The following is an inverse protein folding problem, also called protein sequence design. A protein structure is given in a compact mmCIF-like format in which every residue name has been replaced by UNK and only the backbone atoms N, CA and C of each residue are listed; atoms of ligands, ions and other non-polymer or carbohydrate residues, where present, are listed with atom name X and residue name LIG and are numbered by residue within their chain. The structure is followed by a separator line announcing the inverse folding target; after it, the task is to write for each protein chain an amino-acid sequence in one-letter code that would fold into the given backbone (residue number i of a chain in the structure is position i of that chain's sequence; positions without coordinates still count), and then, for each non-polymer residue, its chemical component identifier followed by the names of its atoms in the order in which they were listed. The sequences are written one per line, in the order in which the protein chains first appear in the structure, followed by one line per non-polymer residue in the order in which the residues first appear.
data_IF_353117920197
#
_entry.id   IF_353117920197
#
_cell.length_a   1.000
_cell.length_b   1.000
_cell.length_c   1.000
_cell.angle_alpha   90.00
_cell.angle_beta   90.00
_cell.angle_gamma   90.00
#
_symmetry.space_group_name_H-M   'P 1'
#
loop_
_entity.id
_entity.type
_entity.pdbx_description
1 polymer ?
#
# COMPACT_ATOMS: atom_id res chain seq x y z
N UNK A 1 7.78 16.22 -52.38
CA UNK A 1 6.97 17.00 -51.87
C UNK A 1 6.11 16.59 -50.36
N UNK A 2 7.13 16.11 -49.82
CA UNK A 2 7.07 15.33 -48.26
C UNK A 2 5.40 15.97 -47.32
N UNK A 3 4.76 15.37 -46.64
CA UNK A 3 3.64 15.75 -46.06
C UNK A 3 3.65 15.18 -44.93
N UNK A 4 5.13 16.03 -44.04
CA UNK A 4 5.28 15.36 -42.30
C UNK A 4 3.63 15.64 -41.36
N UNK A 5 3.38 14.69 -41.29
CA UNK A 5 2.16 14.02 -39.85
C UNK A 5 2.61 14.91 -38.99
N UNK A 6 2.73 16.07 -38.47
CA UNK A 6 3.22 17.21 -37.03
C UNK A 6 1.69 16.24 -36.40
N UNK A 7 2.13 15.63 -35.24
CA UNK A 7 1.03 15.06 -34.64
C UNK A 7 1.50 15.75 -32.82
N UNK A 8 0.92 16.78 -32.60
CA UNK A 8 0.64 17.41 -31.53
C UNK A 8 0.56 16.59 -30.15
N UNK A 9 1.59 16.31 -29.47
CA UNK A 9 1.18 15.90 -28.24
C UNK A 9 0.44 16.49 -27.01
N UNK A 10 -0.30 15.78 -27.27
CA UNK A 10 -1.68 16.77 -25.94
C UNK A 10 -1.10 16.83 -24.79
N UNK A 11 -1.57 18.38 -24.10
CA UNK A 11 -1.07 18.81 -23.15
C UNK A 11 -1.49 17.20 -22.15
N UNK A 12 -0.41 17.15 -21.22
CA UNK A 12 -0.27 16.33 -19.72
C UNK A 12 -1.32 17.03 -18.96
N UNK A 13 -3.09 16.58 -18.85
CA UNK A 13 -3.54 17.24 -17.86
C UNK A 13 -2.73 17.20 -15.98
N UNK A 14 -2.71 18.04 -15.45
CA UNK A 14 -1.96 18.37 -14.35
C UNK A 14 -2.86 17.49 -13.23
N UNK A 15 -2.32 16.01 -13.30
CA UNK A 15 -3.26 15.25 -12.25
C UNK A 15 -3.04 16.06 -10.81
N UNK A 16 -3.56 16.34 -9.69
CA UNK A 16 -3.72 16.24 -8.49
C UNK A 16 -2.90 15.24 -8.00
N UNK A 17 -1.78 15.54 -7.46
CA UNK A 17 -0.82 14.19 -6.95
C UNK A 17 -1.55 14.00 -5.39
N UNK A 18 -2.43 13.74 -5.58
CA UNK A 18 -2.64 13.05 -3.79
C UNK A 18 -1.53 12.39 -3.39
N UNK A 19 -1.02 12.28 -2.51
CA UNK A 19 -0.40 11.57 -1.54
C UNK A 19 -0.57 10.01 -1.20
N UNK A 20 0.51 9.61 -1.60
CA UNK A 20 1.06 8.10 -1.42
C UNK A 20 0.21 7.69 -0.01
N UNK A 21 -0.76 6.62 0.31
CA UNK A 21 -0.96 6.42 1.30
C UNK A 21 -0.73 5.12 1.96
N UNK A 22 -0.74 5.01 3.32
CA UNK A 22 0.21 4.00 4.10
C UNK A 22 -0.89 2.94 4.95
N UNK A 23 -1.23 2.15 4.78
CA UNK A 23 -2.05 1.53 5.84
C UNK A 23 -1.23 0.73 6.99
N UNK A 24 -1.40 1.12 7.83
CA UNK A 24 -0.81 0.52 9.47
C UNK A 24 -1.30 -0.31 9.93
N UNK A 25 -1.88 -1.70 9.69
CA UNK A 25 -2.98 -2.67 10.47
C UNK A 25 -2.44 -3.22 11.30
N UNK A 26 -3.54 -3.24 12.19
CA UNK A 26 -3.29 -3.81 13.47
C UNK A 26 -1.90 -4.23 14.51
N UNK A 27 -1.13 -2.71 14.08
CA UNK A 27 0.27 -2.69 14.72
C UNK A 27 0.32 -2.26 16.47
N UNK A 28 1.26 -2.56 17.25
CA UNK A 28 1.70 -2.31 18.47
C UNK A 28 1.97 -0.93 18.57
N UNK A 29 1.53 -0.02 19.18
CA UNK A 29 2.72 1.27 19.81
C UNK A 29 3.80 0.56 20.63
N UNK A 30 5.06 0.83 20.01
CA UNK A 30 5.95 1.83 19.44
C UNK A 30 6.10 1.94 17.90
N UNK A 31 5.54 0.09 17.63
CA UNK A 31 6.53 0.21 16.25
C UNK A 31 5.05 1.06 15.05
N UNK A 32 4.20 1.22 15.20
CA UNK A 32 3.36 1.99 14.49
C UNK A 32 3.98 3.53 14.20
N UNK A 33 4.20 4.18 15.43
CA UNK A 33 4.13 5.11 15.43
C UNK A 33 5.67 5.53 14.83
N UNK A 34 7.00 4.69 15.26
CA UNK A 34 7.97 4.66 14.31
C UNK A 34 7.92 4.63 12.40
N UNK A 35 7.08 4.13 12.27
CA UNK A 35 6.97 3.54 10.90
C UNK A 35 5.79 4.50 10.28
N UNK A 36 4.92 5.16 10.89
CA UNK A 36 4.54 6.67 10.16
C UNK A 36 5.21 7.93 10.37
N UNK A 37 6.35 8.09 11.22
CA UNK A 37 6.83 9.09 11.28
C UNK A 37 7.87 8.57 9.92
N UNK A 38 8.34 7.60 9.97
CA UNK A 38 9.80 7.34 8.63
C UNK A 38 8.81 7.41 7.22
N UNK A 39 7.45 7.10 7.38
CA UNK A 39 6.81 7.20 5.99
C UNK A 39 6.71 8.83 5.57
N UNK A 40 5.67 9.44 6.50
CA UNK A 40 5.68 10.75 6.48
C UNK A 40 6.90 11.66 5.94
N UNK A 41 8.09 11.28 6.42
CA UNK A 41 9.60 11.62 6.00
C UNK A 41 9.50 11.63 4.39
N UNK A 42 9.06 10.68 3.60
CA UNK A 42 8.82 10.50 2.14
C UNK A 42 8.04 11.19 1.58
N UNK A 43 7.04 11.38 2.17
CA UNK A 43 5.43 12.34 1.76
C UNK A 43 4.55 11.22 1.72
N UNK A 44 4.63 10.08 2.44
CA UNK A 44 3.62 8.89 2.33
C UNK A 44 2.89 9.42 3.30
N UNK A 45 0.83 9.58 3.29
CA UNK A 45 0.41 9.57 4.56
C UNK A 45 0.10 8.31 4.83
N UNK A 46 0.19 8.06 6.87
CA UNK A 46 0.05 6.82 7.21
C UNK A 46 -1.04 6.77 7.58
N UNK A 47 -2.28 5.86 7.85
CA UNK A 47 -3.58 5.79 7.82
C UNK A 47 -3.33 4.64 8.97
N UNK A 48 -3.74 4.77 10.00
CA UNK A 48 -3.99 3.31 11.27
C UNK A 48 -5.26 3.00 10.71
N UNK A 49 -5.20 1.34 10.76
CA UNK A 49 -6.32 0.80 11.18
C UNK A 49 -6.77 -0.23 12.13
N UNK A 50 -7.39 -0.30 12.99
CA UNK A 50 -7.58 -0.91 14.18
C UNK A 50 -8.91 -1.87 13.77
N UNK A 51 -9.59 -1.65 12.56
CA UNK A 51 -10.43 -2.69 12.33
C UNK A 51 -10.94 -2.15 10.99
N UNK A 52 -11.84 -3.14 10.19
CA UNK A 52 -12.49 -3.29 9.06
C UNK A 52 -11.31 -3.30 7.83
N UNK A 53 -10.04 -3.50 8.08
CA UNK A 53 -8.57 -3.39 7.19
C UNK A 53 -9.62 -4.32 5.99
N UNK A 54 -9.44 -5.36 6.29
CA UNK A 54 -9.93 -6.20 4.88
C UNK A 54 -10.69 -5.47 4.18
N UNK A 55 -11.81 -4.57 4.52
CA UNK A 55 -13.09 -4.08 3.42
C UNK A 55 -12.57 -3.02 3.04
N UNK A 56 -11.40 -1.77 4.49
CA UNK A 56 -11.16 -0.72 3.46
C UNK A 56 -9.96 -0.94 2.37
N UNK A 57 -8.83 -1.94 2.64
CA UNK A 57 -8.33 -2.64 1.79
C UNK A 57 -8.35 -3.49 0.71
N UNK A 58 -9.92 -3.77 0.67
CA UNK A 58 -10.46 -3.86 -0.51
C UNK A 58 -10.95 -3.07 -1.60
N UNK A 59 -11.45 -2.30 -1.10
CA UNK A 59 -12.05 -0.78 -1.57
C UNK A 59 -11.41 0.30 -2.58
N UNK A 60 -10.54 0.68 -1.04
CA UNK A 60 -9.76 2.12 -0.97
C UNK A 60 -8.29 1.77 -1.73
N UNK A 61 -8.07 2.74 -2.01
CA UNK A 61 -6.53 2.46 -2.73
C UNK A 61 -5.42 2.68 -2.13
N UNK A 62 -4.54 2.05 -2.06
CA UNK A 62 -3.27 2.74 -0.87
C UNK A 62 -1.82 1.99 -1.62
N UNK A 63 -0.98 2.37 -1.24
CA UNK A 63 0.40 2.50 -2.47
C UNK A 63 0.91 1.31 -1.31
N UNK A 64 0.79 1.41 -0.32
CA UNK A 64 1.32 0.26 0.91
C UNK A 64 0.97 -0.15 1.73
N UNK A 65 0.90 -1.47 2.26
CA UNK A 65 0.46 -1.74 3.69
C UNK A 65 1.59 -2.24 4.54
N UNK A 66 1.53 -1.91 5.80
CA UNK A 66 2.27 -2.34 6.63
C UNK A 66 1.34 -3.71 7.49
N UNK A 67 1.86 -4.79 7.78
CA UNK A 67 1.21 -5.82 9.09
C UNK A 67 1.83 -6.25 9.91
N UNK A 68 1.29 -6.89 11.01
CA UNK A 68 2.06 -7.69 11.89
C UNK A 68 2.10 -9.43 11.46
N UNK A 69 2.96 -10.10 10.86
CA UNK A 69 2.62 -11.41 10.94
C UNK A 69 2.22 -12.05 12.30
N UNK A 70 1.21 -12.67 11.57
CA UNK A 70 0.10 -13.49 12.58
C UNK A 70 -0.74 -14.60 11.97
N UNK A 71 -0.78 -15.55 12.47
CA UNK A 71 -2.63 -16.34 12.39
C UNK A 71 -3.24 -15.33 12.30
N UNK A 72 -4.09 -15.46 11.02
CA UNK A 72 -5.40 -14.53 10.67
C UNK A 72 -4.94 -13.48 9.72
N UNK A 73 -4.02 -13.41 9.40
CA UNK A 73 -3.20 -11.93 8.44
C UNK A 73 -3.57 -12.28 7.20
N UNK A 74 -3.58 -13.75 6.63
CA UNK A 74 -3.72 -13.91 5.29
C UNK A 74 -4.99 -14.06 4.63
N UNK A 75 -6.00 -13.33 5.68
CA UNK A 75 -7.37 -13.08 4.95
C UNK A 75 -6.72 -11.61 4.52
N UNK A 76 -6.28 -10.62 5.16
CA UNK A 76 -6.33 -9.36 5.09
C UNK A 76 -4.92 -9.56 3.79
N UNK A 77 -3.95 -10.08 3.72
CA UNK A 77 -3.56 -10.24 2.38
C UNK A 77 -3.61 -10.77 1.41
N UNK A 78 -5.00 -11.73 1.44
CA UNK A 78 -5.27 -12.30 0.57
C UNK A 78 -6.55 -11.29 -0.30
N UNK A 79 -7.28 -10.60 0.38
CA UNK A 79 -8.21 -9.29 0.03
C UNK A 79 -7.58 -8.15 -0.55
N UNK A 80 -6.26 -7.99 0.20
CA UNK A 80 -5.28 -7.65 -0.98
C UNK A 80 -4.98 -7.75 -2.46
N UNK A 81 -4.46 -8.87 -2.31
CA UNK A 81 -4.34 -9.67 -3.62
C UNK A 81 -5.52 -9.86 -4.71
N UNK A 82 -6.60 -9.61 -4.12
CA UNK A 82 -8.04 -9.54 -4.95
C UNK A 82 -8.24 -8.43 -5.13
N UNK A 83 -7.61 -7.17 -4.42
CA UNK A 83 -8.68 -6.02 -4.49
C UNK A 83 -8.20 -5.57 -6.08
N UNK A 84 -9.58 -4.56 -6.94
CA UNK A 84 -9.27 -4.40 -8.42
C UNK A 84 -8.41 -2.47 -7.88
N UNK A 85 -8.58 -2.45 -6.90
CA UNK A 85 -8.01 -0.71 -6.05
C UNK A 85 -6.42 -1.13 -6.17
N UNK A 86 -5.98 -2.18 -5.63
CA UNK A 86 -4.59 -2.53 -5.04
C UNK A 86 -3.41 -3.63 -5.65
N UNK A 87 -4.16 -3.64 -7.02
CA UNK A 87 -3.45 -4.62 -7.63
C UNK A 87 -1.57 -4.46 -7.78
N UNK A 88 -1.39 -3.45 -7.25
CA UNK A 88 0.58 -2.66 -7.14
C UNK A 88 0.61 -2.49 -6.41
N UNK A 89 -0.27 -2.79 -4.71
CA UNK A 89 0.24 -2.35 -3.76
C UNK A 89 1.75 -2.95 -2.53
N UNK A 90 2.61 -2.35 -2.17
CA UNK A 90 3.51 -2.44 -2.08
C UNK A 90 3.09 -3.48 -0.14
N UNK A 91 3.23 -4.52 0.27
CA UNK A 91 3.17 -5.51 1.54
C UNK A 91 4.09 -5.04 2.32
N UNK A 92 4.54 -4.71 3.52
CA UNK A 92 5.14 -5.10 4.29
C UNK A 92 5.26 -6.03 5.88
N UNK A 93 5.52 -6.94 5.80
CA UNK A 93 5.56 -7.74 6.85
C UNK A 93 6.17 -7.64 7.88
N UNK A 94 5.94 -7.29 9.04
CA UNK A 94 6.04 -7.47 10.49
C UNK A 94 6.30 -8.47 11.12
N UNK A 95 7.49 -9.51 10.97
CA UNK A 95 7.62 -10.75 11.37
C UNK A 95 8.70 -10.98 12.51
N UNK A 96 9.01 -11.69 13.35
CA UNK A 96 10.06 -12.02 14.56
C UNK A 96 11.07 -12.60 14.11
N UNK A 97 11.17 -13.82 13.21
CA UNK A 97 12.23 -14.22 12.36
C UNK A 97 12.19 -14.64 11.09
N UNK A 98 13.04 -14.79 10.14
CA UNK A 98 13.00 -14.91 8.35
C UNK A 98 11.95 -16.46 8.48
N UNK A 99 12.63 -17.52 9.03
CA UNK A 99 11.62 -18.55 8.70
C UNK A 99 9.78 -18.82 8.98
N UNK A 100 9.61 -18.06 9.80
CA UNK A 100 8.36 -17.65 10.18
C UNK A 100 7.71 -16.95 9.16
N UNK A 101 8.07 -15.71 8.79
CA UNK A 101 7.89 -14.67 7.41
C UNK A 101 7.41 -15.28 6.21
N UNK A 102 8.71 -16.25 6.12
CA UNK A 102 8.37 -17.19 4.57
C UNK A 102 7.28 -17.87 4.52
N UNK A 103 6.31 -18.24 5.28
CA UNK A 103 5.08 -19.33 5.80
C UNK A 103 4.03 -18.37 5.27
N UNK A 104 4.46 -16.60 4.90
CA UNK A 104 3.41 -16.19 4.59
C UNK A 104 3.60 -15.08 3.12
N UNK A 105 4.91 -15.81 2.60
CA UNK A 105 5.30 -15.66 0.97
C UNK A 105 4.55 -17.01 0.26
N UNK A 106 3.13 -15.98 -0.42
CA UNK A 106 3.17 -17.00 -1.50
C UNK A 106 2.71 -16.03 -2.75
#
# INVERSE_FOLDING_TARGET
MDTAFSSALAPIRPTKRTAARLALVDLPEPSQTILAECFRQYGIEPLFMTGGAVERLHKEKFEACVLKLRPGVEKVMESIRTSPSNSRMVIYGLGGNAQDAMRYSK
#
